data_IF_275098957683
#
_entry.id   IF_275098957683
#
_cell.length_a   1.000
_cell.length_b   1.000
_cell.length_c   1.000
_cell.angle_alpha   90.00
_cell.angle_beta   90.00
_cell.angle_gamma   90.00
#
_symmetry.space_group_name_H-M   'P 1'
#
loop_
_entity.id
_entity.type
_entity.pdbx_description
1 polymer ?
#
# COMPACT_ATOMS: atom_id res chain seq x y z
N UNK A 1 -8.37 6.47 0.69
CA UNK A 1 -6.83 6.22 0.75
C UNK A 1 -6.21 6.55 -0.17
N UNK A 2 -4.56 7.42 -0.15
CA UNK A 2 -3.75 7.20 -0.72
C UNK A 2 -2.48 7.01 -0.01
N UNK A 3 -1.89 6.12 -0.71
CA UNK A 3 -0.20 5.42 -0.38
C UNK A 3 0.81 6.80 -1.68
N UNK A 4 1.69 7.76 -1.39
CA UNK A 4 2.83 7.79 -2.33
C UNK A 4 3.73 6.19 -2.67
N UNK A 5 3.89 6.43 -4.22
CA UNK A 5 4.96 5.42 -4.53
C UNK A 5 6.02 5.89 -4.52
N UNK A 6 6.69 4.65 -5.90
CA UNK A 6 8.01 5.31 -5.83
C UNK A 6 8.13 6.56 -6.72
N UNK A 7 6.94 6.42 -8.28
CA UNK A 7 7.14 7.44 -9.38
C UNK A 7 6.70 8.86 -8.28
N UNK A 8 6.03 8.72 -7.15
CA UNK A 8 5.04 10.35 -6.31
C UNK A 8 5.70 10.13 -5.37
N UNK A 9 6.73 9.76 -4.60
CA UNK A 9 7.39 9.40 -3.44
C UNK A 9 7.15 10.63 -2.65
N UNK A 10 7.20 10.77 -1.50
CA UNK A 10 6.59 11.80 -0.17
C UNK A 10 8.22 12.55 -0.18
N UNK A 11 9.08 12.76 -0.47
CA UNK A 11 10.49 13.38 -1.44
C UNK A 11 10.16 15.10 -1.22
N UNK A 12 10.83 16.13 -1.14
CA UNK A 12 10.50 17.19 -0.81
C UNK A 12 9.92 18.19 -1.86
N UNK A 13 10.02 16.92 -3.12
CA UNK A 13 9.30 17.82 -4.15
C UNK A 13 7.90 17.57 -4.55
N UNK A 14 7.40 16.35 -3.45
CA UNK A 14 6.27 15.58 -3.78
C UNK A 14 4.69 16.49 -4.11
N UNK A 15 3.81 16.35 -4.64
CA UNK A 15 2.67 16.58 -4.97
C UNK A 15 1.80 16.85 -3.21
N UNK A 16 1.74 16.01 -2.97
CA UNK A 16 1.41 15.68 -1.27
C UNK A 16 1.68 16.60 -0.56
N UNK A 17 2.75 17.09 -0.72
CA UNK A 17 3.02 18.44 0.33
C UNK A 17 3.12 19.55 -0.24
N UNK A 18 3.25 19.89 -1.31
CA UNK A 18 2.62 21.09 -2.04
C UNK A 18 1.47 21.42 -2.31
N UNK A 19 0.42 20.67 -2.02
CA UNK A 19 -1.09 20.53 -1.92
C UNK A 19 -1.49 19.80 -0.98
N UNK A 20 -3.04 20.22 -0.57
CA UNK A 20 -4.02 19.55 0.36
C UNK A 20 -4.84 18.91 -0.65
N UNK A 21 -4.54 17.63 -0.73
CA UNK A 21 -5.36 17.29 -1.69
C UNK A 21 -7.33 17.27 -1.31
N UNK A 22 -7.33 17.28 0.25
CA UNK A 22 -8.62 17.14 0.57
C UNK A 22 -9.01 18.86 0.52
N UNK A 23 -8.68 19.54 0.92
CA UNK A 23 -9.28 20.79 0.62
C UNK A 23 -9.24 21.27 -1.06
N UNK A 24 -8.44 21.23 -1.76
CA UNK A 24 -8.68 20.98 -3.28
C UNK A 24 -9.97 19.93 -3.73
N UNK A 25 -10.10 19.21 -3.48
CA UNK A 25 -11.30 18.17 -3.62
C UNK A 25 -12.48 18.63 -3.20
N UNK A 26 -12.55 19.89 -2.16
CA UNK A 26 -13.96 20.13 -1.62
C UNK A 26 -13.73 19.81 0.10
N UNK A 27 -13.13 18.51 0.20
CA UNK A 27 -13.83 17.57 1.68
C UNK A 27 -12.96 18.51 2.71
N UNK A 28 -13.53 18.53 3.76
CA UNK A 28 -13.90 19.03 4.80
C UNK A 28 -12.49 18.47 5.33
N UNK A 29 -11.79 18.97 6.74
CA UNK A 29 -10.10 18.54 6.95
C UNK A 29 -10.66 17.13 8.20
N UNK A 30 -11.99 17.29 8.63
CA UNK A 30 -12.54 16.16 9.38
C UNK A 30 -12.99 15.01 8.67
N UNK A 31 -13.41 15.22 7.23
CA UNK A 31 -13.49 13.93 6.65
C UNK A 31 -12.74 12.99 6.30
N UNK A 32 -12.58 11.59 6.35
CA UNK A 32 -11.94 10.64 5.93
C UNK A 32 -12.06 10.30 4.63
N UNK A 33 -12.90 10.92 3.84
CA UNK A 33 -12.87 10.63 2.35
C UNK A 33 -11.77 10.98 1.51
N UNK A 34 -10.60 11.20 1.81
CA UNK A 34 -9.22 11.34 1.37
C UNK A 34 -8.18 11.67 2.11
N UNK A 35 -8.16 11.09 2.61
CA UNK A 35 -6.77 10.33 3.45
C UNK A 35 -5.79 10.09 2.67
N UNK A 36 -4.10 10.72 3.14
CA UNK A 36 -2.92 10.56 2.25
C UNK A 36 -1.80 10.13 3.44
N UNK A 37 -1.73 8.96 3.25
CA UNK A 37 -0.71 8.42 4.13
C UNK A 37 0.75 9.18 3.84
N UNK A 38 1.53 9.47 4.92
CA UNK A 38 2.72 9.91 5.24
C UNK A 38 3.77 9.32 6.03
N UNK A 39 4.91 9.00 6.04
CA UNK A 39 6.13 8.34 6.70
C UNK A 39 5.88 9.19 8.25
N UNK A 40 5.46 10.19 8.47
CA UNK A 40 4.68 10.69 9.84
C UNK A 40 3.55 10.42 10.30
N UNK A 41 2.59 9.81 9.49
CA UNK A 41 1.12 9.56 9.38
C UNK A 41 0.88 8.03 8.88
N UNK A 42 1.88 7.13 9.29
CA UNK A 42 1.25 5.93 8.17
C UNK A 42 0.87 5.05 8.49
N UNK A 43 -0.20 5.24 9.32
CA UNK A 43 -1.54 4.76 10.05
C UNK A 43 -2.59 5.38 9.67
N UNK A 44 -4.14 4.30 9.14
CA UNK A 44 -5.33 5.01 9.51
C UNK A 44 -6.24 4.42 10.22
N UNK A 45 -7.05 4.53 11.34
CA UNK A 45 -8.01 4.44 12.11
C UNK A 45 -9.11 4.36 11.64
N UNK A 46 -10.05 3.69 11.25
CA UNK A 46 -11.67 3.61 10.79
C UNK A 46 -12.50 3.00 12.13
N UNK A 47 -13.14 3.75 12.57
CA UNK A 47 -13.57 3.51 13.75
C UNK A 47 -15.32 2.69 13.13
N UNK A 48 -15.92 3.88 12.34
CA UNK A 48 -17.14 2.87 11.69
C UNK A 48 -17.10 1.71 11.24
N UNK A 49 -15.60 1.92 10.63
CA UNK A 49 -15.43 0.60 9.69
C UNK A 49 -14.88 -0.78 10.13
N UNK A 50 -14.77 -0.94 12.11
CA UNK A 50 -13.97 -1.52 12.80
C UNK A 50 -13.02 -2.02 11.55
N UNK A 51 -11.93 -0.97 11.21
CA UNK A 51 -10.88 -1.33 9.85
C UNK A 51 -9.77 -0.39 10.42
N UNK A 52 -8.55 -0.61 10.59
CA UNK A 52 -6.83 -0.09 10.64
C UNK A 52 -6.24 -0.73 9.27
N UNK A 53 -5.64 0.68 8.70
CA UNK A 53 -5.11 0.92 7.80
C UNK A 53 -3.46 0.96 8.01
N UNK A 54 -2.65 0.13 7.50
CA UNK A 54 -1.19 0.39 7.92
C UNK A 54 -0.43 0.57 6.65
N UNK A 55 -0.19 2.02 6.32
CA UNK A 55 0.65 2.15 5.16
C UNK A 55 2.65 1.67 5.30
N UNK A 56 3.10 1.50 4.83
CA UNK A 56 4.27 1.39 4.64
C UNK A 56 5.31 1.80 4.01
N UNK A 57 5.54 3.13 3.86
CA UNK A 57 6.03 4.05 2.78
C UNK A 57 7.38 4.47 2.97
N UNK A 58 8.47 4.83 2.15
CA UNK A 58 9.23 5.94 2.63
C UNK A 58 9.28 7.30 2.25
N UNK A 59 10.14 8.21 2.67
CA UNK A 59 10.04 9.64 2.03
C UNK A 59 11.10 9.74 0.42
N UNK A 60 11.34 8.04 0.33
CA UNK A 60 12.17 8.54 -0.94
C UNK A 60 11.61 7.05 -1.84
N UNK A 61 12.24 6.75 -3.10
CA UNK A 61 11.79 6.48 -4.06
C UNK A 61 12.20 4.82 -3.48
N UNK A 62 13.87 4.58 -3.22
CA UNK A 62 14.18 3.68 -3.22
C UNK A 62 14.15 3.19 -1.21
N UNK A 63 13.72 2.01 -0.86
CA UNK A 63 13.51 1.94 0.04
C UNK A 63 14.84 1.51 0.62
N UNK A 64 14.97 1.92 1.81
CA UNK A 64 16.97 1.57 2.75
C UNK A 64 16.66 0.09 2.74
N UNK A 65 15.34 -0.16 3.37
CA UNK A 65 15.35 -1.66 3.84
C UNK A 65 13.78 -2.11 3.28
N UNK A 66 13.37 -3.47 3.72
CA UNK A 66 12.10 -3.56 3.29
C UNK A 66 10.84 -2.88 3.89
N UNK A 67 9.58 -2.75 3.06
CA UNK A 67 8.61 -2.00 3.98
C UNK A 67 8.09 -2.83 5.25
N UNK A 68 7.89 -4.13 5.39
CA UNK A 68 7.57 -4.83 6.60
C UNK A 68 8.43 -5.75 7.52
N UNK A 69 9.74 -5.23 7.57
CA UNK A 69 11.01 -5.49 7.90
C UNK A 69 10.45 -5.28 9.67
N UNK A 70 10.42 -6.29 10.16
CA UNK A 70 10.39 -6.37 11.62
C UNK A 70 8.38 -6.03 12.37
N UNK A 71 7.78 -5.32 10.81
CA UNK A 71 6.57 -5.21 10.86
C UNK A 71 5.54 -6.62 11.55
N UNK A 72 4.80 -5.88 12.79
CA UNK A 72 3.99 -6.80 12.81
C UNK A 72 2.68 -6.09 13.81
N UNK A 73 1.41 -6.33 13.36
CA UNK A 73 0.36 -6.01 14.18
C UNK A 73 -0.02 -6.32 15.48
N UNK A 74 -0.26 -5.82 16.51
CA UNK A 74 -0.19 -6.14 18.20
C UNK A 74 -1.22 -6.97 17.78
N UNK A 75 -0.99 -8.17 18.66
CA UNK A 75 -1.98 -9.32 19.53
C UNK A 75 -3.59 -8.60 20.41
N UNK A 76 -3.43 -7.64 20.59
CA UNK A 76 -4.70 -6.72 21.19
C UNK A 76 -5.43 -6.19 20.14
N UNK A 77 -6.63 -6.64 19.44
CA UNK A 77 -7.17 -5.67 18.47
C UNK A 77 -7.84 -4.32 19.65
N UNK A 78 -7.66 -3.37 18.58
CA UNK A 78 -8.29 -2.14 18.32
C UNK A 78 -9.25 -2.59 17.63
N UNK A 79 -9.20 -2.86 16.43
CA UNK A 79 -10.47 -3.47 14.94
C UNK A 79 -10.06 -4.21 14.84
N UNK A 80 -11.43 -4.71 14.22
CA UNK A 80 -11.25 -6.19 13.73
C UNK A 80 -10.56 -6.61 12.44
N UNK A 81 -10.79 -5.68 11.61
CA UNK A 81 -9.66 -5.67 10.20
C UNK A 81 -8.22 -4.78 9.88
N UNK A 82 -7.61 -5.86 9.66
CA UNK A 82 -5.99 -5.12 9.78
C UNK A 82 -5.48 -5.14 8.28
N UNK A 83 -5.40 -4.31 7.76
CA UNK A 83 -4.88 -3.88 6.22
C UNK A 83 -3.57 -3.11 6.34
N UNK A 84 -2.92 -4.35 5.32
CA UNK A 84 -1.61 -3.23 4.89
C UNK A 84 -1.87 -2.80 3.46
N UNK A 85 -1.19 -1.80 3.12
CA UNK A 85 -0.88 -0.65 1.66
C UNK A 85 0.23 0.01 1.96
N UNK A 86 0.67 -1.13 0.88
CA UNK A 86 2.47 -0.90 0.36
C UNK A 86 2.30 -0.61 -1.38
N UNK A 87 2.95 0.17 -1.69
CA UNK A 87 4.06 0.24 -3.28
C UNK A 87 5.01 -0.70 -3.50
N UNK A 88 4.95 -1.27 -4.39
CA UNK A 88 6.49 -2.57 -4.10
C UNK A 88 6.10 -3.85 -4.31
N UNK A 89 7.17 -4.28 -4.61
CA UNK A 89 7.45 -5.98 -5.26
C UNK A 89 7.51 -6.79 -3.83
N UNK A 90 6.59 -7.74 -4.18
CA UNK A 90 7.01 -9.03 -3.67
C UNK A 90 8.00 -9.90 -4.18
N UNK A 91 9.27 -10.65 -3.22
CA UNK A 91 10.05 -10.42 -3.56
C UNK A 91 9.95 -11.64 -4.36
N UNK A 92 10.60 -11.67 -5.66
CA UNK A 92 10.57 -13.14 -6.91
C UNK A 92 12.25 -13.11 -7.11
N UNK A 93 12.79 -14.12 -6.40
CA UNK A 93 14.34 -14.38 -6.69
C UNK A 93 14.10 -13.90 -7.95
N UNK A 94 15.44 -13.32 -9.30
CA UNK A 94 16.07 -13.28 -9.84
C UNK A 94 14.94 -12.58 -10.79
N UNK A 95 13.88 -11.74 -10.41
CA UNK A 95 12.87 -11.08 -11.15
C UNK A 95 12.96 -9.42 -10.57
N UNK A 96 13.00 -9.38 -8.83
CA UNK A 96 12.55 -8.09 -8.41
C UNK A 96 13.65 -7.74 -7.37
N UNK A 97 14.67 -8.16 -7.48
CA UNK A 97 15.87 -8.23 -6.97
C UNK A 97 16.38 -6.72 -7.06
N UNK A 98 16.03 -6.08 -8.20
CA UNK A 98 16.71 -4.31 -8.49
C UNK A 98 15.48 -3.63 -8.18
N UNK A 99 14.30 -4.35 -7.91
CA UNK A 99 12.92 -3.25 -7.60
C UNK A 99 13.56 -2.38 -6.27
N UNK A 100 13.08 -1.28 -6.47
CA UNK A 100 13.06 0.04 -5.58
C UNK A 100 12.83 -0.34 -4.05
N UNK A 101 11.31 -0.96 -4.54
CA UNK A 101 10.78 -1.49 -2.40
C UNK A 101 10.59 -2.73 -2.56
N UNK A 102 11.26 -3.50 -1.88
CA UNK A 102 10.98 -5.04 -1.68
C UNK A 102 10.59 -5.52 -0.44
N UNK A 103 9.90 -6.51 -0.53
CA UNK A 103 9.48 -7.30 0.91
C UNK A 103 8.96 -9.00 0.59
N UNK A 104 9.09 -9.64 1.54
CA UNK A 104 9.19 -11.24 0.97
C UNK A 104 7.97 -11.53 1.66
N UNK A 105 7.83 -12.95 1.12
CA UNK A 105 6.62 -13.76 1.00
C UNK A 105 6.35 -13.76 3.39
N UNK A 106 7.37 -14.33 3.71
CA UNK A 106 7.94 -14.53 4.74
C UNK A 106 7.08 -13.12 5.97
N UNK A 107 7.81 -12.10 5.53
CA UNK A 107 7.32 -10.79 6.06
C UNK A 107 5.79 -10.12 6.32
N UNK A 108 5.02 -11.28 4.49
CA UNK A 108 3.84 -11.09 4.64
C UNK A 108 2.87 -11.93 5.47
N UNK A 109 3.36 -13.43 5.99
CA UNK A 109 3.33 -14.12 6.18
C UNK A 109 3.10 -14.16 7.76
N UNK A 110 4.33 -12.57 8.41
CA UNK A 110 4.59 -12.80 10.01
C UNK A 110 3.85 -11.20 10.31
N UNK A 111 3.53 -10.36 9.23
CA UNK A 111 2.53 -9.66 9.64
C UNK A 111 1.42 -9.30 10.25
N UNK A 112 1.03 -10.79 10.73
CA UNK A 112 -0.42 -10.64 11.07
C UNK A 112 -1.37 -9.85 10.42
N UNK A 113 -1.65 -9.09 9.47
CA UNK A 113 -2.81 -8.40 8.67
C UNK A 113 -3.67 -9.42 8.20
N UNK A 114 -4.34 -8.86 7.70
CA UNK A 114 -5.75 -10.02 7.22
C UNK A 114 -5.61 -9.95 5.77
N UNK A 115 -5.57 -8.61 5.16
CA UNK A 115 -5.24 -8.25 4.29
C UNK A 115 -4.36 -7.33 3.74
N UNK A 116 -3.58 -7.40 2.57
CA UNK A 116 -2.76 -7.04 2.19
C UNK A 116 -2.35 -6.26 0.35
N UNK A 117 -3.00 -4.58 0.64
CA UNK A 117 -3.05 -4.08 -0.76
C UNK A 117 -2.15 -3.90 -1.66
N UNK A 118 -1.56 -3.96 -2.61
CA UNK A 118 -0.33 -3.96 -3.11
C UNK A 118 -0.49 -2.92 -4.67
N UNK A 119 0.48 -1.99 -5.06
CA UNK A 119 0.61 -0.94 -5.90
C UNK A 119 2.14 -1.57 -6.41
N UNK A 120 2.18 -0.72 -7.48
CA UNK A 120 3.57 -1.00 -8.23
C UNK A 120 3.47 -1.81 -9.98
N UNK A 121 2.69 -3.53 -9.55
CA UNK A 121 2.70 -3.88 -10.85
C UNK A 121 1.70 -3.66 -11.42
N UNK A 122 1.68 -3.91 -12.89
CA UNK A 122 0.89 -3.09 -13.86
C UNK A 122 0.01 -4.60 -14.26
N UNK A 123 -0.32 -5.61 -13.57
CA UNK A 123 -1.22 -6.32 -13.95
C UNK A 123 -1.78 -6.88 -12.65
N UNK A 124 -3.19 -7.04 -12.70
CA UNK A 124 -3.71 -8.11 -11.57
C UNK A 124 -3.27 -9.48 -11.25
N UNK A 125 -3.10 -9.44 -9.81
CA UNK A 125 -2.48 -10.50 -9.16
C UNK A 125 -2.78 -10.69 -7.51
N UNK A 126 -3.13 -11.85 -7.28
CA UNK A 126 -3.58 -12.41 -5.83
C UNK A 126 -2.52 -13.65 -5.43
N UNK A 127 -2.74 -13.55 -4.26
CA UNK A 127 -1.88 -14.65 -3.34
C UNK A 127 -2.28 -14.71 -2.17
N UNK A 128 -1.49 -15.63 -1.82
CA UNK A 128 -1.60 -16.01 -0.02
C UNK A 128 -0.28 -15.76 0.26
N UNK A 129 0.22 -15.69 1.67
CA UNK A 129 1.37 -15.93 2.34
C UNK A 129 0.65 -16.33 3.87
N UNK A 130 1.18 -17.16 4.55
CA UNK A 130 0.13 -18.18 5.37
C UNK A 130 -1.32 -17.58 5.76
N UNK A 131 -1.59 -16.84 6.57
CA UNK A 131 -2.87 -16.77 6.64
C UNK A 131 -3.57 -15.18 5.87
N UNK A 132 -2.41 -14.13 5.46
CA UNK A 132 -2.75 -13.16 4.71
C UNK A 132 -2.61 -13.00 3.18
N UNK A 133 -3.76 -12.81 3.03
CA UNK A 133 -4.37 -12.32 1.49
C UNK A 133 -3.84 -10.92 0.82
N UNK A 134 -3.26 -11.21 -0.20
CA UNK A 134 -2.20 -10.22 -0.84
C UNK A 134 -2.59 -9.87 -1.97
N UNK A 135 -3.07 -8.80 -2.88
CA UNK A 135 -3.13 -8.96 -3.82
C UNK A 135 -2.71 -7.49 -4.70
N UNK A 136 -2.41 -7.19 -5.81
CA UNK A 136 -1.72 -6.03 -6.83
C UNK A 136 -3.23 -6.01 -7.84
N UNK A 137 -3.71 -4.84 -7.64
CA UNK A 137 -5.03 -4.40 -8.76
C UNK A 137 -4.38 -4.36 -10.60
N UNK A 138 -3.16 -3.82 -10.13
CA UNK A 138 -3.09 -3.43 -11.90
C UNK A 138 -3.07 -2.35 -11.63
N UNK A 139 -2.60 -1.86 -13.21
CA UNK A 139 -2.77 -0.59 -13.72
C UNK A 139 -4.52 -0.26 -14.37
N UNK A 140 -4.95 1.03 -13.75
CA UNK A 140 -6.13 1.16 -14.27
C UNK A 140 -6.43 1.41 -15.52
N UNK A 141 -5.70 1.29 -16.83
CA UNK A 141 -5.55 1.22 -17.83
C UNK A 141 -4.48 0.28 -18.41
N UNK A 142 -4.04 -0.14 -19.56
CA UNK A 142 -3.22 -0.91 -20.39
C UNK A 142 -1.81 0.58 -20.44
N UNK A 143 -0.89 0.28 -20.01
CA UNK A 143 0.45 1.33 -20.45
C UNK A 143 1.46 0.68 -21.18
N UNK A 144 0.99 -0.43 -21.35
CA UNK A 144 1.79 -1.26 -22.48
C UNK A 144 0.96 -2.35 -23.58
N UNK A 145 1.27 -2.38 -24.65
CA UNK A 145 0.47 -3.04 -25.96
C UNK A 145 0.39 -4.60 -25.57
N UNK A 146 1.33 -5.21 -24.88
CA UNK A 146 1.10 -6.60 -24.83
C UNK A 146 0.43 -6.75 -23.10
N UNK A 147 0.27 -5.61 -22.52
CA UNK A 147 0.21 -5.95 -21.02
C UNK A 147 -1.61 -6.52 -20.78
N UNK A 148 -1.32 -7.66 -19.95
CA UNK A 148 -2.56 -8.41 -19.78
C UNK A 148 -3.28 -8.18 -18.56
N UNK A 149 -4.51 -7.90 -18.18
CA UNK A 149 -5.39 -7.99 -16.61
C UNK A 149 -4.55 -6.68 -16.19
N UNK A 150 -4.76 -5.60 -16.93
CA UNK A 150 -5.09 -4.06 -16.60
C UNK A 150 -6.62 -3.91 -16.37
N UNK A 151 -6.72 -2.43 -16.02
CA UNK A 151 -8.34 -1.83 -15.77
C UNK A 151 -8.98 -2.82 -14.75
N UNK A 152 -8.72 -3.21 -13.46
CA UNK A 152 -9.39 -3.58 -12.67
C UNK A 152 -9.61 -2.87 -11.04
N UNK A 153 -10.65 -3.39 -10.71
CA UNK A 153 -10.44 -3.13 -9.03
C UNK A 153 -10.85 -4.04 -8.59
N UNK A 154 -10.55 -4.77 -7.53
CA UNK A 154 -10.49 -5.81 -6.67
C UNK A 154 -11.63 -5.41 -5.74
N UNK A 155 -12.80 -6.24 -5.78
CA UNK A 155 -13.71 -6.52 -4.69
C UNK A 155 -13.21 -7.87 -3.99
N UNK A 156 -12.76 -7.46 -2.52
CA UNK A 156 -12.24 -8.28 -1.25
C UNK A 156 -13.79 -8.16 -0.42
N UNK A 157 -13.86 -9.63 -0.28
CA UNK A 157 -15.21 -9.84 0.74
C UNK A 157 -14.81 -10.92 1.87
#
# INVERSE_FOLDING_TARGET
>A
MILPGTHDAYDRASIYRAHDLAALAGVTPESELIVVLTPDRPDADFQVLDAVVHGRLFATKRAPHSPLAGFRVSDAPARTWRIGLIHGSLHIRDRTDHDDVVFTSEEVAASGLDYLALGHWHSSQQGRAGKVTYAYAGAPEPVALDQDRAGKVLLVT
#
